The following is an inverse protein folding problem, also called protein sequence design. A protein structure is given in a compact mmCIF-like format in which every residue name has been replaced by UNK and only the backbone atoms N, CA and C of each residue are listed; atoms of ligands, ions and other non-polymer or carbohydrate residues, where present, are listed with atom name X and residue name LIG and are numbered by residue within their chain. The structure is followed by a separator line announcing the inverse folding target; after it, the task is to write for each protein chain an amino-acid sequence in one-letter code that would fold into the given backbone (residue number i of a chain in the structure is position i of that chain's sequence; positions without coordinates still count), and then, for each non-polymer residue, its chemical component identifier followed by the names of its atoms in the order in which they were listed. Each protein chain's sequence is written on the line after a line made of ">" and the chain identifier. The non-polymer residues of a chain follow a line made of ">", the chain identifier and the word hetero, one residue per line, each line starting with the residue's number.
data_IF_103519046775
#
_entry.id   IF_103519046775
#
_cell.length_a   1.000
_cell.length_b   1.000
_cell.length_c   1.000
_cell.angle_alpha   90.00
_cell.angle_beta   90.00
_cell.angle_gamma   90.00
#
_symmetry.space_group_name_H-M   'P 1'
#
loop_
_entity.id
_entity.type
_entity.pdbx_description
1 polymer ?
#
# COMPACT_ATOMS: atom_id res chain seq x y z
N UNK A 1 -4.17 53.46 -42.10
CA UNK A 1 -3.38 52.10 -41.76
C UNK A 1 -3.14 52.09 -40.39
N UNK A 2 -2.75 52.92 -39.57
CA UNK A 2 -2.15 52.55 -38.14
C UNK A 2 -2.96 52.48 -37.30
N UNK A 3 -4.01 52.52 -37.56
CA UNK A 3 -5.20 51.94 -36.55
C UNK A 3 -5.62 50.45 -36.45
N UNK A 4 -6.06 50.40 -37.85
CA UNK A 4 -6.35 49.03 -38.20
C UNK A 4 -5.51 47.70 -38.03
N UNK A 5 -4.17 48.35 -37.70
CA UNK A 5 -3.32 47.45 -37.52
C UNK A 5 -3.01 46.99 -36.05
N UNK A 6 -3.44 48.29 -35.01
CA UNK A 6 -3.82 47.81 -33.82
C UNK A 6 -4.84 47.20 -33.40
N UNK A 7 -5.78 47.22 -34.19
CA UNK A 7 -7.27 46.38 -34.47
C UNK A 7 -6.88 44.88 -34.34
N UNK A 8 -5.93 44.48 -34.92
CA UNK A 8 -5.38 43.61 -35.85
C UNK A 8 -4.61 42.65 -34.55
N UNK A 9 -4.04 43.49 -34.02
CA UNK A 9 -2.93 43.33 -32.76
C UNK A 9 -3.71 43.05 -31.75
N UNK A 10 -4.46 43.34 -31.15
CA UNK A 10 -5.39 43.61 -29.98
C UNK A 10 -6.20 42.21 -30.21
N UNK A 11 -6.96 41.89 -31.50
CA UNK A 11 -7.63 40.76 -31.87
C UNK A 11 -6.97 39.92 -31.59
N UNK A 12 -5.58 39.71 -31.95
CA UNK A 12 -4.58 38.60 -32.13
C UNK A 12 -4.33 38.35 -30.14
N UNK A 13 -3.92 39.31 -29.61
CA UNK A 13 -4.21 39.34 -28.05
C UNK A 13 -5.34 38.24 -27.67
N UNK A 14 -6.17 38.91 -27.87
CA UNK A 14 -7.33 38.51 -26.93
C UNK A 14 -7.93 37.01 -27.69
N UNK A 15 -7.77 36.36 -28.58
CA UNK A 15 -7.52 35.19 -29.04
C UNK A 15 -6.38 34.54 -28.90
N UNK A 16 -5.43 35.14 -28.88
CA UNK A 16 -4.31 34.37 -27.83
C UNK A 16 -4.43 33.93 -26.36
N UNK A 17 -5.19 34.02 -25.78
CA UNK A 17 -5.84 33.83 -24.74
C UNK A 17 -6.17 32.49 -24.94
N UNK A 18 -5.76 31.39 -25.05
CA UNK A 18 -6.00 29.58 -24.79
C UNK A 18 -6.47 29.53 -23.50
N UNK A 19 -7.81 29.56 -23.18
CA UNK A 19 -8.07 28.86 -21.30
C UNK A 19 -6.98 27.68 -21.22
N UNK A 20 -6.23 28.17 -20.81
CA UNK A 20 -5.14 26.89 -20.10
C UNK A 20 -6.27 25.77 -19.54
N UNK A 21 -6.94 24.37 -19.96
CA UNK A 21 -7.73 23.83 -19.56
C UNK A 21 -6.63 23.13 -18.20
N UNK A 22 -7.29 23.66 -17.17
CA UNK A 22 -6.58 23.36 -15.80
C UNK A 22 -6.86 22.16 -15.05
N UNK A 23 -5.71 20.77 -15.21
CA UNK A 23 -5.50 19.95 -14.74
C UNK A 23 -6.31 20.15 -12.77
N UNK A 24 -6.45 20.67 -12.26
CA UNK A 24 -6.56 20.89 -10.99
C UNK A 24 -7.78 20.25 -10.63
N UNK A 25 -7.69 19.69 -9.85
CA UNK A 25 -9.10 18.89 -8.76
C UNK A 25 -8.65 17.66 -8.88
N UNK A 26 -9.50 16.91 -8.56
CA UNK A 26 -9.77 15.04 -8.36
C UNK A 26 -10.64 14.68 -10.08
N UNK A 27 -9.86 13.07 -9.60
CA UNK A 27 -10.10 12.86 -11.21
C UNK A 27 -10.42 11.25 -10.64
N UNK A 28 -11.30 10.57 -11.08
CA UNK A 28 -11.87 9.25 -10.38
C UNK A 28 -11.34 8.32 -12.02
N UNK A 29 -11.08 7.22 -11.89
CA UNK A 29 -11.10 6.28 -12.73
C UNK A 29 -12.54 6.32 -13.65
N UNK A 30 -12.79 6.10 -14.85
CA UNK A 30 -13.27 5.64 -15.66
C UNK A 30 -13.99 4.27 -15.53
N UNK A 31 -15.24 3.90 -15.32
CA UNK A 31 -15.34 2.36 -14.89
C UNK A 31 -15.21 1.69 -16.14
N UNK A 32 -15.52 1.89 -17.56
CA UNK A 32 -14.70 0.75 -18.55
C UNK A 32 -13.29 0.55 -18.65
N UNK A 33 -12.63 1.22 -17.41
CA UNK A 33 -11.18 1.30 -18.01
C UNK A 33 -10.54 0.08 -16.25
N UNK A 34 -11.28 -0.22 -15.78
CA UNK A 34 -11.59 -1.03 -14.63
C UNK A 34 -10.94 -2.35 -14.57
N UNK A 35 -9.42 -2.56 -15.27
CA UNK A 35 -9.24 -4.06 -15.67
C UNK A 35 -9.06 -4.97 -14.14
N UNK A 36 -9.27 -5.97 -14.66
CA UNK A 36 -8.79 -7.22 -13.27
C UNK A 36 -7.33 -7.26 -12.38
N UNK A 37 -6.86 -5.96 -12.58
CA UNK A 37 -5.08 -5.81 -12.48
C UNK A 37 -5.49 -4.68 -11.01
N UNK A 38 -5.78 -5.49 -9.97
CA UNK A 38 -5.94 -4.06 -8.58
C UNK A 38 -5.13 -3.29 -8.24
N UNK A 39 -4.09 -2.77 -9.18
CA UNK A 39 -2.78 -2.16 -8.73
C UNK A 39 -3.03 -0.68 -8.97
N UNK A 40 -3.82 -0.49 -10.56
CA UNK A 40 -4.07 0.57 -11.05
C UNK A 40 -4.29 2.24 -10.07
N UNK A 41 -3.92 3.34 -10.55
CA UNK A 41 -4.63 4.28 -9.84
C UNK A 41 -6.24 4.49 -9.93
N UNK A 42 -7.00 4.78 -9.01
CA UNK A 42 -8.37 5.10 -8.63
C UNK A 42 -7.98 6.19 -9.45
N UNK A 43 -7.78 7.27 -8.49
CA UNK A 43 -8.03 8.69 -7.82
C UNK A 43 -6.41 9.23 -8.26
N UNK A 44 -6.52 10.55 -9.20
CA UNK A 44 -5.97 11.33 -9.16
C UNK A 44 -5.96 12.56 -8.95
N UNK A 45 -5.56 13.21 -7.87
CA UNK A 45 -5.40 14.54 -7.34
C UNK A 45 -4.16 15.75 -7.87
N UNK A 46 -4.57 16.58 -8.72
CA UNK A 46 -3.85 17.78 -8.87
C UNK A 46 -3.89 18.81 -8.20
N UNK A 47 -2.64 19.25 -7.51
CA UNK A 47 -2.83 20.56 -6.91
C UNK A 47 -1.81 21.08 -6.80
N UNK A 48 -1.36 22.46 -7.34
CA UNK A 48 -0.32 23.13 -8.38
C UNK A 48 0.51 22.34 -9.65
N UNK A 49 2.07 21.88 -8.64
CA UNK A 49 2.98 21.52 -8.86
C UNK A 49 2.99 19.85 -8.36
N UNK A 50 1.75 19.58 -7.45
CA UNK A 50 1.84 17.93 -6.81
C UNK A 50 0.89 17.16 -7.53
N UNK A 51 1.00 16.15 -7.65
CA UNK A 51 0.59 15.00 -8.14
C UNK A 51 -0.01 13.61 -7.31
N UNK A 52 -1.19 13.45 -6.34
CA UNK A 52 -1.67 12.39 -5.30
C UNK A 52 -2.17 11.38 -6.33
N UNK A 53 -1.68 10.20 -5.94
CA UNK A 53 -2.13 9.25 -6.52
C UNK A 53 -2.04 8.75 -5.58
N UNK A 54 -3.44 7.86 -5.70
CA UNK A 54 -4.58 6.85 -4.98
C UNK A 54 -5.01 5.83 -5.47
N UNK A 55 -4.57 4.16 -4.81
CA UNK A 55 -4.98 2.99 -5.54
C UNK A 55 -6.13 2.65 -4.77
N UNK A 56 -6.63 1.84 -5.67
CA UNK A 56 -8.12 0.99 -5.24
C UNK A 56 -8.19 0.65 -3.51
N UNK A 57 -6.94 -0.12 -3.10
CA UNK A 57 -6.20 -0.28 -2.24
C UNK A 57 -5.76 0.71 -1.17
N UNK A 58 -7.00 2.02 -1.23
CA UNK A 58 -6.67 3.34 -0.33
C UNK A 58 -4.90 4.04 -0.08
N UNK A 59 -4.06 3.26 -0.79
CA UNK A 59 -2.69 3.14 -0.96
C UNK A 59 -2.40 4.99 -1.34
N UNK A 60 -1.76 5.36 -0.89
CA UNK A 60 -1.39 6.93 -1.66
C UNK A 60 0.37 7.42 -1.83
N UNK A 61 0.51 7.95 -2.91
CA UNK A 61 2.09 8.26 -3.71
C UNK A 61 1.88 9.93 -3.91
N UNK A 62 2.64 10.29 -3.59
CA UNK A 62 3.01 11.55 -3.98
C UNK A 62 4.13 12.02 -5.01
N UNK A 63 3.74 12.67 -5.94
CA UNK A 63 4.76 13.04 -7.15
C UNK A 63 4.88 14.52 -7.43
N UNK A 64 6.09 15.32 -7.15
CA UNK A 64 6.06 16.25 -7.89
C UNK A 64 5.95 16.28 -9.22
N UNK A 65 4.97 17.33 -10.10
CA UNK A 65 4.86 16.91 -11.41
C UNK A 65 5.63 18.19 -12.21
N UNK A 66 5.58 17.78 -13.22
CA UNK A 66 5.85 19.04 -14.42
C UNK A 66 5.62 18.64 -16.02
N UNK A 67 4.54 18.92 -16.14
CA UNK A 67 3.52 18.62 -17.80
C UNK A 67 4.59 19.61 -18.56
N UNK A 68 4.78 18.99 -19.68
CA UNK A 68 5.29 19.15 -21.19
C UNK A 68 5.36 18.65 -22.24
N UNK A 69 4.08 19.39 -22.67
CA UNK A 69 3.09 18.70 -24.18
C UNK A 69 2.08 17.96 -23.23
N UNK A 70 2.41 16.39 -24.06
CA UNK A 70 1.10 15.31 -23.76
C UNK A 70 2.02 14.50 -22.80
N UNK A 71 3.21 14.95 -22.12
CA UNK A 71 3.73 13.99 -21.14
C UNK A 71 3.85 14.61 -20.00
N UNK A 72 3.95 14.03 -18.94
CA UNK A 72 3.59 14.54 -17.41
C UNK A 72 5.51 13.47 -17.19
N UNK A 73 5.89 14.20 -16.17
CA UNK A 73 7.08 13.69 -15.67
C UNK A 73 6.65 13.89 -14.25
N UNK A 74 6.57 12.99 -13.38
CA UNK A 74 6.42 12.87 -12.18
C UNK A 74 7.57 12.60 -10.85
N UNK A 75 8.03 12.85 -10.13
CA UNK A 75 9.27 12.97 -9.74
C UNK A 75 8.94 12.52 -8.12
N UNK A 76 8.73 11.34 -7.63
CA UNK A 76 8.89 10.81 -6.34
C UNK A 76 9.38 10.85 -5.39
N UNK A 77 9.06 10.83 -4.27
CA UNK A 77 9.46 11.09 -2.87
C UNK A 77 10.65 10.02 -2.61
N UNK A 78 10.63 9.11 -3.74
CA UNK A 78 12.00 8.29 -3.40
C UNK A 78 13.38 8.84 -4.23
N UNK A 79 12.85 9.69 -4.90
CA UNK A 79 13.81 9.83 -6.11
C UNK A 79 13.70 9.66 -7.64
N UNK A 80 12.42 8.64 -7.72
CA UNK A 80 12.42 7.52 -8.93
C UNK A 80 11.51 8.92 -9.58
N UNK A 81 12.08 8.90 -10.75
CA UNK A 81 11.39 9.72 -11.99
C UNK A 81 10.90 8.88 -13.27
N UNK A 82 9.62 9.38 -13.40
CA UNK A 82 8.57 8.10 -14.35
C UNK A 82 8.26 9.33 -15.15
N UNK A 83 8.01 9.20 -16.89
CA UNK A 83 7.38 9.89 -17.75
C UNK A 83 6.24 9.03 -18.10
N UNK A 84 4.76 9.83 -18.56
CA UNK A 84 3.35 9.50 -18.74
C UNK A 84 2.87 10.04 -19.17
N UNK A 85 2.27 9.27 -20.75
CA UNK A 85 1.24 10.28 -22.01
C UNK A 85 0.06 10.99 -20.61
N UNK A 86 0.13 11.73 -21.32
CA UNK A 86 -1.10 13.11 -20.40
C UNK A 86 -1.49 13.68 -21.13
N UNK A 87 -3.07 13.58 -21.89
CA UNK A 87 -3.66 14.34 -22.59
C UNK A 87 -4.99 14.97 -21.67
N UNK A 88 -6.04 16.31 -22.34
CA UNK A 88 -7.28 16.61 -21.80
C UNK A 88 -7.64 16.50 -22.58
N UNK A 89 -8.94 15.11 -22.88
CA UNK A 89 -9.57 15.13 -23.86
C UNK A 89 -10.91 15.94 -23.85
N UNK A 90 -11.63 16.27 -22.79
CA UNK A 90 -12.43 17.35 -22.40
C UNK A 90 -12.69 17.86 -20.89
N UNK A 91 -13.05 18.99 -20.39
CA UNK A 91 -13.59 19.64 -19.25
C UNK A 91 -13.57 18.47 -18.23
N UNK A 92 -13.97 17.38 -18.37
CA UNK A 92 -14.27 16.38 -17.55
C UNK A 92 -13.64 14.76 -17.70
N UNK A 93 -13.00 15.00 -18.60
CA UNK A 93 -11.72 13.87 -18.59
C UNK A 93 -10.53 13.93 -19.05
N UNK A 94 -9.50 13.42 -18.47
CA UNK A 94 -8.26 13.34 -18.67
C UNK A 94 -8.13 11.97 -19.09
N UNK A 95 -7.02 11.56 -20.16
CA UNK A 95 -6.45 10.75 -19.80
C UNK A 95 -4.94 10.43 -19.66
N UNK A 96 -4.47 9.69 -18.36
CA UNK A 96 -3.28 9.62 -17.89
C UNK A 96 -3.08 8.21 -17.84
N UNK A 97 -1.62 8.03 -18.11
CA UNK A 97 -0.63 6.60 -18.61
C UNK A 97 -2.02 5.71 -18.89
N UNK A 98 -2.63 6.42 -19.97
CA UNK A 98 -3.21 5.39 -21.21
C UNK A 98 -4.25 4.80 -20.59
N UNK A 99 -5.25 5.42 -19.22
CA UNK A 99 -6.32 5.28 -18.74
C UNK A 99 -7.36 6.49 -18.38
N UNK A 100 -8.39 6.75 -18.95
CA UNK A 100 -8.95 7.44 -18.75
C UNK A 100 -9.64 8.23 -17.43
N UNK A 101 -9.70 8.90 -16.37
CA UNK A 101 -10.39 9.69 -15.78
C UNK A 101 -11.66 10.78 -15.77
N UNK A 102 -12.34 10.60 -15.09
CA UNK A 102 -13.87 11.78 -14.90
C UNK A 102 -13.74 12.54 -14.23
N UNK A 103 -13.38 13.82 -13.93
CA UNK A 103 -13.52 14.67 -13.47
C UNK A 103 -14.18 14.50 -11.82
N UNK A 104 -14.30 14.64 -10.69
CA UNK A 104 -15.27 14.39 -9.77
C UNK A 104 -15.25 15.43 -8.61
N UNK A 105 -15.72 15.21 -7.61
CA UNK A 105 -16.03 16.17 -6.40
C UNK A 105 -15.30 15.07 -5.08
N UNK A 106 -14.39 15.89 -4.14
CA UNK A 106 -13.96 15.39 -3.18
C UNK A 106 -14.97 14.28 -2.36
N UNK A 107 -16.57 14.51 -2.21
CA UNK A 107 -17.19 13.98 -1.49
C UNK A 107 -17.54 12.46 -1.91
N UNK A 108 -17.34 11.78 -3.22
CA UNK A 108 -17.57 11.03 -4.37
C UNK A 108 -16.19 9.97 -3.79
N UNK A 109 -15.57 10.33 -3.02
CA UNK A 109 -14.03 9.50 -2.83
C UNK A 109 -14.31 8.63 -1.50
N UNK A 110 -13.21 7.38 -1.58
CA UNK A 110 -13.37 6.79 0.00
C UNK A 110 -13.58 7.85 0.94
N UNK A 111 -14.09 7.16 1.92
CA UNK A 111 -14.47 7.98 3.46
C UNK A 111 -12.47 7.73 4.34
N UNK A 112 -12.18 6.64 3.89
CA UNK A 112 -11.22 6.23 4.68
C UNK A 112 -10.05 7.00 4.03
N UNK A 113 -8.85 7.50 4.90
CA UNK A 113 -7.76 8.27 4.69
C UNK A 113 -7.02 7.65 3.93
N UNK A 114 -6.38 7.83 2.93
CA UNK A 114 -5.30 6.95 2.56
C UNK A 114 -3.80 7.43 3.12
N UNK A 115 -3.54 6.67 2.83
CA UNK A 115 -1.84 6.50 3.80
C UNK A 115 -0.82 5.94 3.25
N UNK A 116 0.33 6.22 3.73
CA UNK A 116 1.56 6.15 3.06
C UNK A 116 2.55 4.39 3.71
N UNK A 117 2.92 3.66 2.62
CA UNK A 117 3.59 2.35 2.84
C UNK A 117 5.01 2.57 3.46
N UNK A 118 5.48 1.87 4.83
CA UNK A 118 7.09 1.78 5.23
C UNK A 118 8.02 1.32 4.09
N UNK A 119 9.39 2.31 4.03
CA UNK A 119 10.39 2.28 3.27
C UNK A 119 10.98 0.94 3.98
N UNK A 120 10.90 -0.15 2.94
CA UNK A 120 11.73 -1.58 2.87
C UNK A 120 12.30 -1.69 1.54
N UNK A 121 13.16 -2.60 0.85
CA UNK A 121 13.62 -2.95 -0.35
C UNK A 121 13.40 -4.36 -0.35
N UNK A 122 12.16 -4.71 -0.60
CA UNK A 122 12.53 -6.37 -1.24
C UNK A 122 12.80 -6.50 -2.26
N UNK A 123 13.27 -7.54 -2.71
CA UNK A 123 13.68 -8.20 -4.11
C UNK A 123 12.78 -8.74 -4.85
N UNK A 124 11.19 -8.75 -4.73
CA UNK A 124 9.68 -9.47 -5.22
C UNK A 124 9.14 -8.43 -5.25
N UNK A 125 9.08 -7.88 -6.63
CA UNK A 125 7.89 -7.34 -7.21
C UNK A 125 6.58 -7.94 -6.49
N UNK A 126 5.46 -7.14 -6.11
CA UNK A 126 3.96 -7.84 -5.90
C UNK A 126 3.06 -7.95 -7.28
N UNK A 127 2.37 -9.19 -7.37
CA UNK A 127 1.27 -9.31 -8.37
C UNK A 127 0.41 -9.19 -7.76
N UNK A 128 -0.66 -8.84 -7.55
CA UNK A 128 -1.87 -9.04 -6.74
C UNK A 128 -3.01 -10.60 -7.67
N UNK A 129 -3.59 -11.41 -6.86
CA UNK A 129 -4.13 -13.04 -7.01
C UNK A 129 -5.87 -12.29 -7.00
N UNK A 130 -6.86 -12.94 -7.79
CA UNK A 130 -8.29 -12.38 -7.47
C UNK A 130 -8.49 -12.98 -6.37
N UNK A 131 -8.19 -13.97 -5.63
CA UNK A 131 -8.40 -14.51 -4.32
C UNK A 131 -6.97 -14.16 -3.27
N UNK A 132 -7.65 -13.58 -2.52
CA UNK A 132 -6.92 -12.76 -1.50
C UNK A 132 -7.71 -11.91 -0.87
N UNK A 133 -7.16 -12.11 0.98
CA UNK A 133 -7.34 -11.24 1.67
C UNK A 133 -6.46 -9.80 2.00
N UNK A 134 -6.88 -8.86 2.18
CA UNK A 134 -5.93 -7.57 2.42
C UNK A 134 -6.27 -7.02 3.64
N UNK A 135 -4.82 -6.85 4.32
CA UNK A 135 -5.18 -5.65 5.45
C UNK A 135 -4.23 -4.63 5.67
N UNK A 136 -4.51 -3.43 6.01
CA UNK A 136 -3.53 -2.45 6.23
C UNK A 136 -3.46 -2.46 7.44
N UNK A 137 -1.95 -2.40 7.73
CA UNK A 137 -1.88 -1.89 9.36
C UNK A 137 -0.93 -0.57 9.15
N UNK A 138 -1.91 0.30 10.11
CA UNK A 138 -1.49 1.28 9.24
C UNK A 138 -1.33 2.50 11.61
N UNK A 139 -0.55 3.15 11.73
CA UNK A 139 -1.10 4.19 12.67
C UNK A 139 -1.82 5.21 12.66
N UNK A 140 -2.57 5.12 13.77
CA UNK A 140 -3.52 6.22 13.83
C UNK A 140 -3.58 6.48 15.13
N UNK A 141 -3.48 8.00 15.07
CA UNK A 141 -3.22 8.89 16.83
C UNK A 141 -2.09 7.81 17.10
N UNK A 142 -0.85 7.03 17.18
CA UNK A 142 0.23 6.49 17.27
C UNK A 142 -0.26 5.53 17.87
N UNK A 143 -1.54 4.59 17.61
CA UNK A 143 -1.87 3.49 18.05
C UNK A 143 -1.90 2.80 16.77
N UNK A 144 -1.95 1.45 17.13
CA UNK A 144 -1.79 0.58 15.16
C UNK A 144 -2.82 0.29 15.01
N UNK A 145 -3.50 0.05 14.30
CA UNK A 145 -4.98 0.17 13.66
C UNK A 145 -4.88 -1.00 11.95
N UNK A 146 -6.11 -1.34 11.70
CA UNK A 146 -5.85 -2.02 10.82
C UNK A 146 -7.10 -1.52 9.98
N UNK A 147 -7.16 -1.38 8.88
CA UNK A 147 -7.81 -1.03 7.69
C UNK A 147 -8.44 -2.40 7.04
N UNK A 148 -9.85 -2.77 7.15
CA UNK A 148 -10.43 -3.84 6.76
C UNK A 148 -11.78 -3.46 5.98
N UNK A 149 -11.85 -4.08 4.39
CA UNK A 149 -13.10 -3.78 4.05
C UNK A 149 -13.40 -1.77 4.15
N UNK A 150 -12.13 -1.33 4.11
CA UNK A 150 -12.45 0.53 3.73
C UNK A 150 -12.87 1.08 5.75
N UNK A 151 -12.52 -0.17 6.45
CA UNK A 151 -12.90 0.36 7.78
C UNK A 151 -11.72 0.32 8.57
N UNK A 152 -11.35 1.29 9.12
CA UNK A 152 -10.37 1.66 10.35
C UNK A 152 -11.12 0.73 11.54
N UNK A 153 -9.77 -0.10 11.78
CA UNK A 153 -10.56 -1.28 13.35
C UNK A 153 -9.50 -1.25 14.09
N UNK A 154 -9.63 -1.73 15.27
CA UNK A 154 -8.73 -2.37 16.09
C UNK A 154 -8.03 -3.71 15.81
N UNK A 155 -6.78 -3.80 16.05
CA UNK A 155 -6.26 -5.35 15.88
C UNK A 155 -7.23 -6.39 16.58
N UNK A 156 -8.25 -6.57 17.06
CA UNK A 156 -8.58 -7.34 17.51
C UNK A 156 -10.04 -7.92 16.58
N UNK A 157 -10.15 -7.34 15.22
CA UNK A 157 -10.96 -7.41 13.90
C UNK A 157 -10.18 -8.40 13.18
N UNK A 158 -9.23 -8.72 13.38
CA UNK A 158 -8.92 -9.40 12.45
C UNK A 158 -9.62 -10.71 12.33
N UNK A 159 -9.22 -11.54 13.63
CA UNK A 159 -10.08 -12.77 13.12
C UNK A 159 -11.50 -12.41 12.89
N UNK A 160 -12.25 -11.72 13.33
CA UNK A 160 -13.94 -12.26 12.38
C UNK A 160 -13.59 -11.37 11.03
N UNK A 161 -12.48 -10.64 10.34
CA UNK A 161 -12.54 -10.07 8.91
C UNK A 161 -11.99 -11.58 8.30
N UNK A 162 -11.08 -12.03 9.07
CA UNK A 162 -10.29 -13.46 8.66
C UNK A 162 -10.93 -14.64 8.96
N UNK A 163 -12.27 -14.95 9.10
CA UNK A 163 -13.76 -15.90 9.08
C UNK A 163 -14.13 -16.35 8.41
N UNK A 164 -13.27 -16.19 7.08
CA UNK A 164 -14.33 -16.74 5.81
C UNK A 164 -14.03 -18.59 5.87
N UNK A 165 -15.18 -18.90 5.60
CA UNK A 165 -15.73 -20.46 5.95
C UNK A 165 -14.45 -21.52 5.21
N UNK A 166 -14.49 -22.70 5.62
CA UNK A 166 -13.72 -24.00 5.33
C UNK A 166 -13.18 -24.40 4.60
N UNK A 167 -13.57 -23.42 3.61
CA UNK A 167 -12.85 -23.84 2.17
C UNK A 167 -11.64 -22.45 1.78
N UNK A 168 -10.76 -23.50 2.20
CA UNK A 168 -9.11 -22.93 1.72
C UNK A 168 -8.60 -21.73 1.87
N UNK A 169 -7.96 -20.95 2.87
CA UNK A 169 -7.58 -20.04 3.46
C UNK A 169 -6.78 -18.67 2.71
N UNK A 170 -7.59 -17.95 2.41
CA UNK A 170 -6.68 -17.27 0.70
C UNK A 170 -5.54 -17.07 1.62
N UNK A 171 -4.90 -16.37 0.38
CA UNK A 171 -3.44 -15.80 0.54
C UNK A 171 -3.98 -14.03 1.48
N UNK A 172 -3.02 -14.15 2.07
CA UNK A 172 -3.06 -12.51 2.92
C UNK A 172 -2.13 -11.98 2.58
N UNK A 173 -2.53 -10.96 2.25
CA UNK A 173 -1.49 -9.62 2.12
C UNK A 173 -1.59 -8.95 3.12
N UNK A 174 -0.58 -8.36 3.84
CA UNK A 174 -0.08 -7.46 4.79
C UNK A 174 0.36 -5.86 4.24
N UNK A 175 -0.38 -4.42 3.92
CA UNK A 175 0.45 -3.89 3.93
C UNK A 175 0.64 -3.07 4.98
N UNK A 176 1.90 -2.56 4.95
CA UNK A 176 2.40 -1.99 6.17
C UNK A 176 2.26 -0.48 6.21
N UNK A 177 1.87 -0.07 6.79
CA UNK A 177 1.55 1.53 6.74
C UNK A 177 3.00 2.18 7.38
N UNK A 178 3.17 3.60 7.27
CA UNK A 178 4.52 4.23 7.99
C UNK A 178 4.21 4.06 9.53
N UNK A 179 5.80 4.49 10.22
CA UNK A 179 5.63 4.17 11.27
C UNK A 179 5.27 2.91 12.30
N UNK A 180 5.01 2.30 11.30
CA UNK A 180 4.85 1.14 11.92
C UNK A 180 6.14 0.19 12.60
N UNK A 181 5.77 -0.10 14.26
CA UNK A 181 7.28 -0.78 15.06
C UNK A 181 6.85 -2.21 14.66
N UNK A 182 7.82 -2.90 15.03
CA UNK A 182 8.39 -4.58 15.11
C UNK A 182 6.91 -4.73 16.00
N UNK A 183 6.27 -4.46 17.00
CA UNK A 183 5.45 -4.49 18.37
C UNK A 183 4.15 -4.77 17.68
N UNK A 184 3.69 -3.98 17.03
CA UNK A 184 2.68 -4.05 16.04
C UNK A 184 2.33 -4.69 15.03
N UNK A 185 3.61 -4.81 14.82
CA UNK A 185 3.58 -6.44 13.51
C UNK A 185 3.48 -7.47 13.94
N UNK A 186 4.17 -7.60 15.64
CA UNK A 186 3.86 -9.05 16.36
C UNK A 186 2.69 -9.14 16.49
N UNK A 187 1.94 -7.98 17.36
CA UNK A 187 0.37 -8.16 17.58
C UNK A 187 -0.72 -9.28 16.75
N UNK A 188 0.17 -8.13 15.37
CA UNK A 188 -0.85 -8.25 14.16
C UNK A 188 -0.74 -9.90 13.72
N UNK A 189 0.59 -10.32 14.18
CA UNK A 189 1.28 -11.60 13.44
C UNK A 189 -0.14 -12.57 14.20
N UNK A 190 0.25 -12.26 15.93
CA UNK A 190 -0.38 -13.31 16.87
C UNK A 190 -2.17 -13.21 16.76
N UNK A 191 -2.64 -12.29 16.00
CA UNK A 191 -4.03 -12.06 15.97
C UNK A 191 -4.26 -12.89 14.62
N UNK A 192 -3.35 -12.93 13.24
CA UNK A 192 -3.39 -14.17 12.46
C UNK A 192 -3.65 -15.26 12.69
N UNK A 193 -2.44 -15.36 13.88
CA UNK A 193 -2.54 -16.69 13.95
C UNK A 193 -3.49 -17.73 14.93
N UNK A 194 -4.13 -16.98 15.05
CA UNK A 194 -5.18 -17.38 15.66
C UNK A 194 -6.53 -17.81 14.76
N UNK A 195 -6.27 -17.18 13.55
CA UNK A 195 -7.17 -17.47 12.55
C UNK A 195 -6.72 -18.83 11.53
N UNK A 196 -5.68 -19.65 12.12
CA UNK A 196 -4.70 -20.53 11.70
C UNK A 196 -4.16 -19.93 9.85
N UNK A 197 -3.37 -18.83 10.37
CA UNK A 197 -2.67 -18.63 8.96
C UNK A 197 -1.63 -18.24 9.61
N UNK A 198 -0.38 -19.29 8.65
CA UNK A 198 0.93 -19.30 8.69
C UNK A 198 2.05 -18.05 8.29
N UNK A 199 1.47 -17.77 6.94
CA UNK A 199 1.98 -17.05 5.78
C UNK A 199 1.19 -16.06 5.59
N UNK A 200 2.03 -15.09 5.35
CA UNK A 200 1.65 -13.48 4.76
C UNK A 200 2.75 -13.07 3.83
N UNK A 201 2.19 -11.96 3.36
CA UNK A 201 2.98 -11.54 2.19
C UNK A 201 2.83 -10.45 2.48
N UNK A 202 4.11 -9.48 3.02
CA UNK A 202 4.51 -8.40 3.73
C UNK A 202 4.56 -7.47 2.04
N UNK A 203 3.75 -6.31 2.18
CA UNK A 203 4.17 -5.09 1.10
C UNK A 203 4.32 -3.72 2.19
N UNK A 204 5.49 -3.68 1.31
CA UNK A 204 5.87 -2.27 2.32
C UNK A 204 6.70 -1.00 1.88
N UNK A 205 6.53 -0.88 0.62
CA UNK A 205 7.00 0.05 -0.43
C UNK A 205 6.86 -0.01 -1.69
N UNK A 206 6.94 1.08 -2.32
CA UNK A 206 6.29 1.45 -3.89
C UNK A 206 7.47 1.84 -4.62
N UNK A 207 7.82 1.55 -5.62
CA UNK A 207 8.55 2.88 -6.61
C UNK A 207 7.69 3.69 -7.27
N UNK A 208 6.84 3.39 -8.06
CA UNK A 208 6.17 4.05 -8.93
C UNK A 208 4.36 3.05 -8.44
N UNK A 209 3.43 3.74 -9.10
CA UNK A 209 2.31 3.67 -8.74
C UNK A 209 1.93 1.88 -9.12
N UNK A 210 2.86 1.25 -10.46
CA UNK A 210 2.47 -0.14 -10.60
C UNK A 210 3.47 -1.10 -10.19
N UNK A 211 4.54 -0.40 -9.33
CA UNK A 211 5.31 -1.45 -8.61
C UNK A 211 5.45 -1.55 -7.10
N UNK A 212 5.48 -2.77 -6.63
CA UNK A 212 5.03 -2.84 -5.00
C UNK A 212 6.08 -3.86 -4.62
N UNK A 213 7.08 -3.36 -3.26
CA UNK A 213 7.82 -4.50 -2.62
C UNK A 213 7.08 -5.24 -1.96
N UNK A 214 7.38 -6.56 -1.71
CA UNK A 214 7.20 -7.10 -1.07
C UNK A 214 7.76 -8.42 -0.15
N UNK A 215 7.53 -8.84 0.82
CA UNK A 215 8.46 -9.99 1.24
C UNK A 215 7.11 -11.06 1.84
N UNK A 216 7.71 -12.13 1.23
CA UNK A 216 6.81 -13.27 2.18
C UNK A 216 7.64 -13.92 3.02
N UNK A 217 6.37 -14.21 4.23
CA UNK A 217 6.86 -14.46 5.42
C UNK A 217 6.49 -15.56 6.33
N UNK A 218 6.72 -16.16 6.77
CA UNK A 218 6.23 -17.15 7.93
C UNK A 218 6.20 -17.00 8.96
N UNK A 219 4.76 -17.14 9.46
CA UNK A 219 4.44 -16.64 10.86
C UNK A 219 4.92 -17.48 11.59
N UNK A 220 5.97 -17.45 12.83
CA UNK A 220 6.43 -18.06 13.60
C UNK A 220 6.61 -16.96 14.81
N UNK A 221 6.31 -17.62 16.22
CA UNK A 221 6.22 -16.90 17.10
C UNK A 221 6.38 -17.64 18.20
N UNK A 222 7.56 -17.33 19.20
CA UNK A 222 8.02 -18.08 20.02
C UNK A 222 6.29 -18.26 21.04
N UNK A 223 6.50 -19.55 21.47
CA UNK A 223 4.66 -20.07 22.74
C UNK A 223 4.92 -19.19 23.47
N UNK A 224 5.89 -18.46 24.38
CA UNK A 224 6.02 -17.94 25.61
C UNK A 224 5.40 -16.48 25.15
N UNK A 225 5.53 -16.12 24.05
CA UNK A 225 5.15 -14.83 23.48
C UNK A 225 3.80 -14.92 23.35
N UNK A 226 3.31 -16.03 22.18
CA UNK A 226 1.95 -15.99 22.22
C UNK A 226 1.18 -16.24 23.39
N UNK A 227 1.77 -17.16 24.07
CA UNK A 227 0.53 -17.39 25.52
C UNK A 227 0.73 -15.56 26.09
N UNK A 228 1.64 -15.35 26.03
CA UNK A 228 1.20 -13.92 26.77
C UNK A 228 0.10 -13.12 26.58
N UNK A 229 0.44 -12.98 25.45
CA UNK A 229 -0.81 -12.05 23.95
C UNK A 229 -2.01 -12.86 24.42
N UNK A 230 -2.08 -13.79 24.60
CA UNK A 230 -3.52 -14.94 24.64
C UNK A 230 -3.78 -13.85 25.77
N UNK A 231 -3.25 -14.11 27.37
CA UNK A 231 -3.28 -13.85 28.48
C UNK A 231 -3.66 -12.32 28.26
N UNK A 232 -3.05 -11.38 27.65
CA UNK A 232 -2.97 -10.05 28.03
C UNK A 232 -3.99 -9.77 27.26
N UNK A 233 -4.78 -10.11 25.71
CA UNK A 233 -5.76 -9.66 25.40
C UNK A 233 -7.10 -10.82 25.93
N UNK A 234 -6.94 -11.38 27.13
CA UNK A 234 -8.07 -12.37 27.75
C UNK A 234 -9.00 -12.97 26.49
N UNK A 235 -8.08 -13.98 25.76
CA UNK A 235 -8.59 -14.34 24.24
C UNK A 235 -8.81 -15.73 25.14
N UNK A 236 -9.89 -16.29 24.84
CA UNK A 236 -10.41 -17.75 25.59
C UNK A 236 -9.90 -18.80 24.95
N UNK A 237 -9.02 -19.49 26.02
CA UNK A 237 -8.40 -21.04 25.58
C UNK A 237 -9.04 -21.80 25.08
N UNK A 238 -10.24 -22.25 25.63
CA UNK A 238 -11.26 -23.09 25.45
C UNK A 238 -12.11 -23.06 23.46
N UNK A 239 -10.97 -22.89 22.81
CA UNK A 239 -11.39 -22.89 21.37
C UNK A 239 -10.54 -22.43 20.87
N UNK A 240 -8.80 -22.58 21.05
CA UNK A 240 -7.75 -22.95 20.73
C UNK A 240 -7.47 -24.23 19.72
N UNK A 241 -8.34 -25.08 20.62
CA UNK A 241 -8.48 -26.97 19.98
C UNK A 241 -8.32 -26.96 18.48
N UNK A 242 -7.36 -26.59 17.78
CA UNK A 242 -6.52 -27.64 16.63
C UNK A 242 -5.22 -26.84 16.26
N UNK A 243 -4.44 -27.78 16.67
CA UNK A 243 -2.67 -27.28 15.98
C UNK A 243 -1.44 -26.61 16.81
N UNK A 244 -1.73 -26.89 18.61
CA UNK A 244 -0.51 -26.83 19.36
C UNK A 244 -0.49 -28.54 19.57
N UNK A 245 -0.46 -29.42 18.60
CA UNK A 245 -0.40 -30.94 18.88
C UNK A 245 1.27 -30.65 19.31
N UNK A 246 2.04 -30.47 20.12
CA UNK A 246 3.22 -30.57 20.52
C UNK A 246 4.25 -32.34 19.97
N UNK A 247 3.33 -33.17 19.69
CA UNK A 247 3.88 -34.02 19.32
C UNK A 247 2.64 -34.94 18.09
N UNK A 248 3.08 -34.91 16.95
CA UNK A 248 2.63 -35.90 15.95
C UNK A 248 2.47 -35.06 14.36
N UNK A 249 2.99 -36.09 13.53
CA UNK A 249 2.73 -36.24 11.91
C UNK A 249 2.86 -35.09 11.42
N UNK A 250 4.05 -34.31 11.85
CA UNK A 250 4.81 -33.49 10.67
C UNK A 250 5.75 -34.39 9.41
N UNK A 251 5.04 -35.06 8.59
CA UNK A 251 5.63 -35.96 7.22
C UNK A 251 6.75 -34.92 6.83
N UNK A 252 7.71 -35.21 7.12
CA UNK A 252 9.19 -34.53 6.83
C UNK A 252 9.23 -35.43 5.35
N UNK A 253 7.97 -34.85 4.06
CA UNK A 253 8.50 -34.72 2.78
C UNK A 253 9.61 -34.12 2.75
N UNK A 254 11.05 -34.67 2.67
CA UNK A 254 12.52 -34.30 2.07
C UNK A 254 12.59 -33.55 0.48
N UNK A 255 11.66 -32.56 0.88
CA UNK A 255 12.30 -31.24 -0.33
C UNK A 255 13.60 -31.11 0.09
N UNK A 256 14.44 -31.59 -0.74
CA UNK A 256 15.78 -31.13 -0.36
C UNK A 256 15.98 -29.56 -0.14
N UNK A 257 16.52 -29.27 0.97
CA UNK A 257 16.96 -28.08 1.28
C UNK A 257 18.22 -27.98 0.38
N UNK A 258 17.73 -26.82 -0.28
CA UNK A 258 18.91 -26.26 -1.38
C UNK A 258 19.82 -25.85 0.20
N UNK A 259 20.92 -26.68 0.33
CA UNK A 259 21.59 -26.00 0.97
C UNK A 259 21.65 -24.76 0.67
N UNK A 260 21.32 -24.02 2.06
CA UNK A 260 22.99 -22.96 2.34
C UNK A 260 22.13 -22.85 4.07
N UNK A 261 23.75 -23.11 4.55
CA UNK A 261 23.95 -23.19 5.99
C UNK A 261 23.94 -22.03 6.32
N UNK A 262 22.68 -21.41 7.27
CA UNK A 262 23.16 -20.33 8.66
C UNK A 262 22.27 -20.57 9.27
N UNK A 263 22.47 -21.60 10.06
CA UNK A 263 22.72 -21.87 11.29
C UNK A 263 22.34 -21.22 12.15
N UNK A 264 21.30 -20.81 13.23
CA UNK A 264 21.30 -19.90 14.33
C UNK A 264 21.16 -19.00 14.45
N UNK A 265 21.61 -17.98 13.23
CA UNK A 265 21.99 -16.48 12.56
C UNK A 265 20.97 -16.00 12.50
N UNK A 266 19.56 -16.92 11.70
CA UNK A 266 18.84 -16.49 11.66
C UNK A 266 17.90 -15.46 12.69
N UNK A 267 17.92 -15.64 13.95
CA UNK A 267 17.53 -15.37 15.02
C UNK A 267 18.56 -14.39 15.57
N UNK A 268 19.60 -13.96 15.51
CA UNK A 268 20.48 -13.43 16.33
C UNK A 268 21.34 -12.58 15.01
N UNK A 269 20.80 -12.57 13.67
CA UNK A 269 20.91 -11.27 12.24
C UNK A 269 19.29 -11.05 12.41
N UNK A 270 18.36 -11.31 12.89
CA UNK A 270 16.84 -10.87 13.00
C UNK A 270 16.98 -10.12 13.95
N UNK A 271 17.82 -10.45 15.12
CA UNK A 271 18.27 -9.91 16.48
C UNK A 271 18.77 -8.49 16.28
N UNK A 272 20.08 -8.52 15.68
CA UNK A 272 20.92 -8.01 14.85
C UNK A 272 20.59 -6.87 13.93
N UNK A 273 19.74 -7.59 13.05
CA UNK A 273 18.97 -6.39 12.42
C UNK A 273 17.69 -5.76 13.01
N UNK A 274 16.81 -6.11 14.10
CA UNK A 274 16.39 -5.48 15.04
C UNK A 274 17.00 -4.71 15.77
N UNK A 275 17.94 -4.77 16.52
CA UNK A 275 19.08 -4.15 17.22
C UNK A 275 19.87 -2.88 16.56
N UNK A 276 19.63 -3.21 14.52
CA UNK A 276 20.58 -2.38 14.05
C UNK A 276 19.00 -1.54 13.73
N UNK A 277 17.99 -2.18 13.42
CA UNK A 277 16.75 -1.04 13.71
C UNK A 277 16.57 0.10 15.02
N UNK A 278 17.13 -0.64 16.20
CA UNK A 278 16.92 0.23 16.92
C UNK A 278 18.03 0.94 17.17
N UNK A 279 19.23 1.16 17.19
CA UNK A 279 20.68 1.66 17.13
C UNK A 279 20.49 3.37 16.02
N UNK A 280 20.15 2.92 14.79
CA UNK A 280 20.00 3.97 14.22
C UNK A 280 18.98 5.11 14.13
N UNK A 281 17.80 4.65 14.67
CA UNK A 281 16.92 5.29 15.33
C UNK A 281 17.13 6.25 16.26
N UNK A 282 18.31 6.16 17.15
CA UNK A 282 18.42 7.57 18.14
C UNK A 282 20.01 8.08 17.46
N UNK A 283 20.16 8.47 16.65
CA UNK A 283 21.46 9.14 15.59
C UNK A 283 21.09 10.08 15.10
N UNK A 284 19.63 10.22 14.50
CA UNK A 284 18.79 11.43 13.94
C UNK A 284 18.28 12.59 14.70
N UNK A 285 18.37 12.78 16.30
CA UNK A 285 18.44 13.63 17.00
C UNK A 285 19.72 14.27 17.86
N UNK A 286 20.69 14.83 16.88
CA UNK A 286 21.69 15.94 17.60
C UNK A 286 21.40 16.78 16.53
#
# INVERSE_FOLDING_TARGET
>A
MKRIFSIVILGLIIFSCESKQDEQGYWTIHFDEVKDSSIYPDVLYFKKDTLIIQSSHNFKQIAIYKKKNDTILLNFKNGIEKKYPISIISDSIIEFAKMKFIRTNEDNLSKTEPYELTGFQSKSRFKPHSNSMIIHLIKNNSEAKVILNDKISDLSSIPEFLNYGRYSKPKLYLYLGTEIEINDLLKTYCWTLLCEIYKVELITHSESFEDFYTVKDYLYIEDSLFMNFIKENKIPQSGLLHTFNTESDYVREKIKYFQNESNHSSMIEYLKFTEQLNFRMKVNYN
#
